data_IF_350767389285
#
_entry.id   IF_350767389285
#
_cell.length_a   1.000
_cell.length_b   1.000
_cell.length_c   1.000
_cell.angle_alpha   90.00
_cell.angle_beta   90.00
_cell.angle_gamma   90.00
#
_symmetry.space_group_name_H-M   'P 1'
#
loop_
_entity.id
_entity.type
_entity.pdbx_description
1 polymer ?
#
# COMPACT_ATOMS: atom_id res chain seq x y z
N UNK A 1 -28.43 22.24 17.84
CA UNK A 1 -26.81 21.50 17.97
C UNK A 1 -26.27 20.88 16.77
N UNK A 2 -25.61 21.27 16.13
CA UNK A 2 -24.95 20.22 15.45
C UNK A 2 -23.85 19.15 15.28
N UNK A 3 -24.80 18.05 15.44
CA UNK A 3 -23.77 17.27 15.77
C UNK A 3 -22.32 17.08 14.75
N UNK A 4 -21.38 17.52 15.61
CA UNK A 4 -19.81 17.65 14.60
C UNK A 4 -19.38 16.16 14.72
N UNK A 5 -19.54 16.17 12.92
CA UNK A 5 -18.98 14.33 13.07
C UNK A 5 -17.21 15.11 12.69
N UNK A 6 -16.59 13.74 13.47
CA UNK A 6 -15.32 14.01 13.87
C UNK A 6 -14.31 14.07 12.69
N UNK A 7 -13.73 15.38 12.81
CA UNK A 7 -13.17 16.03 11.50
C UNK A 7 -12.37 14.07 11.11
N UNK A 8 -12.39 14.20 9.81
CA UNK A 8 -11.17 12.82 9.31
C UNK A 8 -9.96 13.45 8.99
N UNK A 9 -9.29 13.03 9.25
CA UNK A 9 -7.63 13.62 9.15
C UNK A 9 -6.56 12.50 8.05
N UNK A 10 -6.24 13.02 7.36
CA UNK A 10 -5.15 11.53 6.35
C UNK A 10 -3.51 11.95 6.77
N UNK A 11 -2.92 11.23 7.27
CA UNK A 11 -1.80 11.22 7.84
C UNK A 11 -1.02 10.61 6.79
N UNK A 12 -0.23 10.46 5.86
CA UNK A 12 0.78 9.79 5.20
C UNK A 12 1.86 10.16 5.26
N UNK A 13 2.53 8.65 5.68
CA UNK A 13 4.03 8.06 5.89
C UNK A 13 4.89 8.29 4.83
N UNK A 14 5.53 8.95 4.33
CA UNK A 14 6.19 9.08 3.07
C UNK A 14 7.56 8.21 2.99
N UNK A 15 8.53 7.96 2.17
CA UNK A 15 9.64 7.93 2.44
C UNK A 15 10.43 8.61 3.32
N UNK A 16 10.45 9.70 3.03
CA UNK A 16 11.29 10.82 4.08
C UNK A 16 10.71 11.60 4.92
N UNK A 17 9.13 12.09 4.86
CA UNK A 17 8.08 12.93 5.41
C UNK A 17 7.42 11.96 5.82
N UNK A 18 6.52 12.70 7.01
CA UNK A 18 5.25 12.88 7.43
C UNK A 18 4.74 13.99 6.91
N UNK A 19 3.43 13.56 6.28
CA UNK A 19 2.51 14.51 5.96
C UNK A 19 0.91 14.51 6.13
N UNK A 20 0.30 15.64 7.05
CA UNK A 20 -0.76 15.61 7.57
C UNK A 20 -1.85 16.55 6.41
N UNK A 21 -2.72 15.99 6.00
CA UNK A 21 -3.75 16.51 5.50
C UNK A 21 -4.94 16.53 5.93
N UNK A 22 -5.45 17.87 5.80
CA UNK A 22 -6.62 17.97 6.84
C UNK A 22 -7.65 18.98 6.06
N UNK A 23 -9.16 18.75 6.16
CA UNK A 23 -10.02 19.41 5.05
C UNK A 23 -9.68 20.70 4.82
N UNK A 24 -9.51 21.43 4.15
CA UNK A 24 -9.45 23.36 3.79
C UNK A 24 -8.72 23.98 4.73
N UNK A 25 -7.26 22.96 4.68
CA UNK A 25 -6.12 23.14 5.26
C UNK A 25 -4.89 23.12 4.39
N UNK A 26 -3.96 23.90 4.18
CA UNK A 26 -2.72 23.34 3.88
C UNK A 26 -2.10 22.40 4.34
N UNK A 27 -1.44 21.85 3.47
CA UNK A 27 -0.93 20.16 4.08
C UNK A 27 0.40 20.33 4.76
N UNK A 28 0.73 19.93 5.44
CA UNK A 28 1.94 19.88 6.30
C UNK A 28 2.89 18.79 6.28
N UNK A 29 4.02 19.60 6.17
CA UNK A 29 4.96 17.84 5.90
C UNK A 29 6.05 18.25 6.45
N UNK A 30 6.87 17.37 7.28
CA UNK A 30 7.67 17.06 8.37
C UNK A 30 8.61 16.12 8.06
N UNK A 31 10.05 16.31 8.57
CA UNK A 31 10.51 15.17 7.90
C UNK A 31 10.68 14.18 8.65
N UNK A 32 10.93 12.70 8.17
CA UNK A 32 10.54 11.64 8.86
C UNK A 32 11.99 11.42 9.81
N UNK A 33 11.99 11.14 11.34
CA UNK A 33 12.68 10.38 11.81
C UNK A 33 13.76 9.34 12.09
N UNK A 34 14.77 8.58 12.13
CA UNK A 34 14.75 7.62 12.28
C UNK A 34 14.33 6.41 13.44
N UNK A 35 13.55 7.14 14.04
CA UNK A 35 12.31 6.45 15.31
C UNK A 35 10.97 7.42 14.71
N UNK A 36 10.19 5.95 14.59
CA UNK A 36 8.24 6.25 14.23
C UNK A 36 8.06 6.75 15.93
N UNK A 37 8.37 6.90 16.99
CA UNK A 37 7.90 7.81 18.10
C UNK A 37 8.00 8.94 18.50
N UNK A 38 9.74 9.31 17.61
CA UNK A 38 10.07 10.72 17.13
C UNK A 38 9.18 11.64 16.34
N UNK A 39 9.34 10.68 15.10
CA UNK A 39 8.42 11.34 14.26
C UNK A 39 6.85 11.71 14.34
N UNK A 40 6.53 10.81 14.85
CA UNK A 40 4.78 11.25 15.16
C UNK A 40 4.96 12.36 16.75
N UNK A 41 5.71 12.06 17.64
CA UNK A 41 5.86 13.45 18.59
C UNK A 41 6.24 15.04 18.02
N UNK A 42 6.74 14.95 16.94
CA UNK A 42 6.94 16.09 15.97
C UNK A 42 5.66 16.76 15.53
N UNK A 43 4.59 15.77 15.31
CA UNK A 43 3.31 16.43 14.55
C UNK A 43 2.63 17.41 15.56
N UNK A 44 2.22 18.35 15.33
CA UNK A 44 1.37 19.09 16.00
C UNK A 44 0.56 18.99 16.48
N UNK A 45 -0.53 19.67 17.54
CA UNK A 45 -1.58 19.33 17.73
C UNK A 45 -2.85 19.09 16.94
N UNK A 46 -2.98 18.12 16.92
CA UNK A 46 -4.90 17.65 16.31
C UNK A 46 -6.00 17.60 16.85
N UNK A 47 -7.23 17.62 16.38
CA UNK A 47 -8.63 17.57 17.09
C UNK A 47 -8.56 16.33 18.02
N UNK A 48 -9.15 16.68 18.72
CA UNK A 48 -9.71 15.88 20.01
C UNK A 48 -10.71 14.68 19.12
N UNK A 49 -10.77 13.25 19.54
CA UNK A 49 -11.25 12.61 18.20
C UNK A 49 -11.85 12.41 17.40
N UNK A 50 -10.61 13.08 16.73
CA UNK A 50 -10.71 12.91 14.85
C UNK A 50 -9.89 11.69 14.77
N UNK A 51 -10.47 11.11 13.54
CA UNK A 51 -10.78 10.24 12.60
C UNK A 51 -9.17 10.17 12.16
N UNK A 52 -8.24 9.17 12.23
CA UNK A 52 -7.09 9.18 11.32
C UNK A 52 -7.37 7.78 10.25
N UNK A 53 -6.67 8.16 8.81
CA UNK A 53 -6.62 7.35 8.13
C UNK A 53 -5.27 7.26 7.54
N UNK A 54 -4.44 6.73 7.80
CA UNK A 54 -3.02 6.56 8.07
C UNK A 54 -2.78 5.43 6.82
N UNK A 55 -1.75 6.13 5.71
CA UNK A 55 -1.43 5.65 4.68
C UNK A 55 0.16 5.57 4.63
N UNK A 56 0.69 4.49 4.56
CA UNK A 56 2.04 4.47 4.82
C UNK A 56 2.17 3.80 3.23
N UNK A 57 3.75 4.86 3.01
CA UNK A 57 4.61 4.22 1.60
C UNK A 57 4.93 3.17 1.61
N UNK A 58 5.25 2.47 0.14
CA UNK A 58 5.58 0.93 -0.04
C UNK A 58 6.75 1.01 0.09
N UNK A 59 7.67 2.06 0.02
CA UNK A 59 9.22 1.05 1.21
C UNK A 59 9.22 0.76 2.59
N UNK A 60 8.06 0.88 3.68
CA UNK A 60 7.89 0.23 4.91
C UNK A 60 7.29 -1.01 4.59
N UNK A 61 6.61 -1.14 3.64
CA UNK A 61 5.51 -2.37 3.29
C UNK A 61 6.14 -3.89 2.70
N UNK A 62 5.59 -4.88 2.97
CA UNK A 62 5.99 -5.87 2.02
C UNK A 62 4.80 -6.47 2.06
N UNK A 63 4.66 -7.17 0.67
CA UNK A 63 3.44 -7.61 -0.10
C UNK A 63 4.04 -9.07 -0.66
N UNK A 64 2.63 -10.11 -0.34
CA UNK A 64 2.80 -11.29 -0.43
C UNK A 64 1.48 -11.77 -1.58
N UNK A 65 1.48 -12.26 -2.68
CA UNK A 65 0.41 -13.38 -2.68
C UNK A 65 0.25 -14.37 -2.00
N UNK A 66 -1.35 -14.80 -1.24
CA UNK A 66 -1.13 -15.96 -0.66
C UNK A 66 -2.28 -16.67 -1.42
N UNK A 67 -2.05 -18.30 -1.26
CA UNK A 67 -3.14 -18.90 -1.88
C UNK A 67 -3.55 -20.17 -0.11
N UNK A 68 -4.54 -19.31 -0.30
CA UNK A 68 -5.06 -20.18 0.96
C UNK A 68 -5.31 -21.88 0.96
N UNK A 69 -4.53 -22.78 1.84
CA UNK A 69 -4.71 -24.27 2.18
C UNK A 69 -6.10 -24.32 2.05
N UNK A 70 -6.37 -25.90 1.53
CA UNK A 70 -8.03 -26.06 2.28
C UNK A 70 -8.00 -26.95 3.51
N UNK A 71 -9.11 -26.25 3.70
CA UNK A 71 -9.34 -26.49 5.19
C UNK A 71 -9.03 -26.06 6.30
N UNK A 72 -7.71 -24.41 5.68
CA UNK A 72 -7.65 -24.02 6.86
C UNK A 72 -8.88 -23.23 7.86
N UNK A 73 -8.74 -23.44 8.72
CA UNK A 73 -9.73 -22.68 9.89
C UNK A 73 -9.76 -21.43 10.18
N UNK A 74 -10.97 -20.32 10.24
CA UNK A 74 -10.77 -18.77 10.75
C UNK A 74 -9.76 -18.45 11.75
N UNK A 75 -9.60 -19.14 12.70
CA UNK A 75 -8.43 -18.95 13.71
C UNK A 75 -6.83 -19.17 13.45
N UNK A 76 -6.77 -20.32 12.54
CA UNK A 76 -5.71 -20.32 11.98
C UNK A 76 -4.72 -19.22 10.82
N UNK A 77 -5.88 -18.77 10.63
CA UNK A 77 -5.74 -17.71 9.05
C UNK A 77 -4.59 -16.57 9.56
N UNK A 78 -4.31 -16.40 10.75
CA UNK A 78 -3.31 -15.06 10.83
C UNK A 78 -2.30 -15.53 11.17
N UNK A 79 -2.05 -17.04 11.92
CA UNK A 79 -0.98 -17.73 12.10
C UNK A 79 -0.36 -17.98 10.38
N UNK A 80 -0.82 -18.64 9.46
CA UNK A 80 -1.11 -19.10 8.11
C UNK A 80 0.03 -17.74 7.28
N UNK A 81 -0.59 -16.22 7.48
CA UNK A 81 -0.51 -15.16 6.94
C UNK A 81 1.01 -15.03 7.61
N UNK A 82 1.62 -14.82 9.28
CA UNK A 82 2.82 -14.55 10.18
C UNK A 82 3.31 -15.66 9.79
N UNK A 83 3.46 -16.63 9.37
CA UNK A 83 4.14 -17.49 9.02
C UNK A 83 4.34 -17.71 7.50
N UNK A 84 4.03 -16.94 6.45
CA UNK A 84 4.31 -16.87 5.50
C UNK A 84 5.06 -15.73 4.96
N UNK A 85 4.92 -14.59 5.99
CA UNK A 85 5.95 -13.38 5.61
C UNK A 85 7.20 -13.72 6.66
N UNK A 86 7.18 -14.50 7.51
CA UNK A 86 8.40 -14.65 8.05
C UNK A 86 9.60 -15.71 7.16
N UNK A 87 9.11 -16.76 6.78
CA UNK A 87 8.78 -17.29 5.90
C UNK A 87 10.05 -17.19 4.45
N UNK A 88 9.24 -15.86 4.06
CA UNK A 88 9.58 -14.91 3.04
C UNK A 88 10.53 -13.87 3.00
N UNK A 89 10.17 -12.79 4.65
CA UNK A 89 11.48 -12.07 4.42
C UNK A 89 12.06 -12.26 5.68
N UNK A 90 11.98 -12.99 6.33
CA UNK A 90 12.68 -13.55 7.54
C UNK A 90 12.13 -13.06 9.53
N UNK A 91 12.71 -13.41 10.20
CA UNK A 91 12.02 -13.45 11.26
C UNK A 91 11.71 -11.95 12.17
N UNK A 92 11.58 -10.78 10.77
CA UNK A 92 11.11 -9.58 11.31
C UNK A 92 10.14 -9.20 12.11
N UNK A 93 9.81 -8.52 13.23
CA UNK A 93 8.71 -8.15 14.00
C UNK A 93 7.58 -7.42 12.79
N UNK A 94 7.04 -8.23 12.18
CA UNK A 94 5.67 -7.78 11.29
C UNK A 94 4.36 -7.61 11.53
N UNK A 95 3.56 -6.65 11.26
CA UNK A 95 1.99 -6.99 11.40
C UNK A 95 1.92 -6.74 10.30
N UNK A 96 0.69 -7.92 9.84
CA UNK A 96 0.57 -8.23 8.85
C UNK A 96 -0.60 -8.03 8.85
N UNK A 97 -1.64 -8.36 7.27
CA UNK A 97 -2.92 -8.21 7.25
C UNK A 97 -2.93 -8.46 5.76
N UNK A 98 -3.86 -9.59 5.65
CA UNK A 98 -4.32 -10.24 4.45
C UNK A 98 -6.28 -10.04 4.03
N UNK A 99 -6.61 -10.17 2.85
CA UNK A 99 -7.61 -9.75 2.52
C UNK A 99 -9.02 -11.16 2.58
N UNK A 100 -10.01 -11.18 3.36
CA UNK A 100 -10.10 -12.00 3.62
C UNK A 100 -11.37 -13.38 2.74
N UNK A 101 -10.28 -13.07 1.52
CA UNK A 101 -10.73 -14.14 0.21
C UNK A 101 -11.35 -15.64 0.64
N UNK A 102 -12.20 -15.96 0.54
CA UNK A 102 -12.30 -17.50 0.45
C UNK A 102 -11.65 -18.72 0.53
N UNK A 103 -11.84 -19.46 0.85
CA UNK A 103 -11.01 -20.94 0.33
C UNK A 103 -10.61 -21.31 -0.88
N UNK A 104 -9.37 -21.53 -1.49
CA UNK A 104 -9.40 -21.80 -2.90
C UNK A 104 -9.44 -20.66 -4.03
N UNK A 105 -9.35 -19.42 -3.34
CA UNK A 105 -8.72 -17.71 -4.03
C UNK A 105 -7.56 -17.58 -3.44
N UNK A 106 -6.71 -17.06 -4.32
CA UNK A 106 -5.57 -16.09 -4.18
C UNK A 106 -5.97 -14.73 -3.74
N UNK A 107 -5.26 -14.35 -2.49
CA UNK A 107 -5.55 -13.18 -1.41
C UNK A 107 -3.95 -12.51 -1.51
N UNK A 108 -4.79 -10.86 -1.61
CA UNK A 108 -3.48 -10.14 -1.09
C UNK A 108 -2.73 -9.81 0.34
N UNK A 109 -1.78 -10.30 0.26
CA UNK A 109 -1.22 -9.93 1.88
C UNK A 109 -0.53 -8.67 1.61
N UNK A 110 -0.13 -7.72 3.20
CA UNK A 110 0.52 -6.86 3.60
C UNK A 110 0.75 -6.77 4.83
N UNK A 111 2.51 -6.15 5.13
CA UNK A 111 2.90 -6.01 6.43
C UNK A 111 3.94 -4.97 6.40
N UNK A 112 3.57 -4.38 7.29
CA UNK A 112 4.64 -3.04 7.90
C UNK A 112 5.15 -3.70 9.24
N UNK A 113 6.39 -3.25 9.31
CA UNK A 113 7.00 -3.09 10.32
C UNK A 113 6.32 -3.41 11.81
N UNK A 114 6.38 -3.72 12.97
CA UNK A 114 5.46 -3.83 14.03
C UNK A 114 5.66 -2.55 14.90
N UNK A 115 6.71 -1.94 14.81
CA UNK A 115 7.30 -0.96 15.78
C UNK A 115 6.40 0.12 15.36
N UNK A 116 5.92 0.35 13.89
CA UNK A 116 5.26 1.45 13.50
C UNK A 116 3.62 1.72 13.81
N UNK A 117 2.47 0.54 13.49
CA UNK A 117 1.51 0.46 14.54
C UNK A 117 1.40 0.58 15.90
N UNK A 118 1.82 0.18 16.60
CA UNK A 118 2.11 0.01 17.72
C UNK A 118 2.79 1.75 18.48
N UNK A 119 3.87 2.41 17.72
CA UNK A 119 3.90 3.95 17.82
C UNK A 119 2.78 4.66 17.66
N UNK A 120 1.98 4.14 16.42
CA UNK A 120 0.81 5.04 16.26
C UNK A 120 -0.41 4.90 16.90
N UNK A 121 -0.33 3.76 17.19
CA UNK A 121 -1.34 3.52 18.64
C UNK A 121 -1.73 3.97 20.09
N UNK A 122 0.39 3.99 20.35
CA UNK A 122 0.08 5.11 21.01
C UNK A 122 0.53 6.35 21.57
N UNK A 123 0.63 6.63 20.13
CA UNK A 123 0.63 8.38 19.81
C UNK A 123 -0.83 8.64 19.88
N UNK A 124 -1.55 8.08 18.97
CA UNK A 124 -2.95 8.42 18.89
C UNK A 124 -4.24 8.39 20.37
N UNK A 125 -3.76 6.97 20.91
CA UNK A 125 -3.89 6.89 22.38
C UNK A 125 -3.86 8.83 23.52
N UNK A 126 -2.59 8.52 23.28
CA UNK A 126 -2.10 9.83 24.26
C UNK A 126 -2.72 11.23 23.43
N UNK A 127 -3.14 11.07 22.80
CA UNK A 127 -3.78 12.64 21.87
C UNK A 127 -5.19 12.54 21.58
N UNK A 128 -5.90 11.36 22.46
CA UNK A 128 -7.66 11.19 22.33
C UNK A 128 -7.64 11.22 20.95
N UNK A 129 -6.81 10.66 19.95
CA UNK A 129 -7.15 10.44 18.36
C UNK A 129 -7.83 9.00 17.81
N UNK A 130 -9.01 8.78 17.12
CA UNK A 130 -9.26 7.25 16.78
C UNK A 130 -8.69 7.16 15.25
N UNK A 131 -7.64 6.04 15.73
CA UNK A 131 -7.42 5.21 13.77
C UNK A 131 -8.35 4.71 13.72
N UNK A 132 -8.65 4.99 12.08
CA UNK A 132 -10.06 4.34 11.50
C UNK A 132 -9.60 3.44 10.66
N UNK A 133 -7.72 3.82 9.63
CA UNK A 133 -7.42 2.81 8.95
C UNK A 133 -5.51 3.07 9.45
N UNK A 134 -5.07 1.61 9.07
CA UNK A 134 -3.29 2.23 8.76
C UNK A 134 -3.50 0.79 7.61
N UNK A 135 -3.09 1.50 6.50
CA UNK A 135 -2.77 0.46 5.28
C UNK A 135 -1.36 1.15 4.69
N UNK A 136 -0.52 0.56 3.92
CA UNK A 136 0.24 0.47 2.49
C UNK A 136 -0.37 1.62 1.57
N UNK A 137 0.43 2.14 1.01
CA UNK A 137 -0.15 3.26 0.03
C UNK A 137 -0.64 2.51 -1.32
N UNK A 138 0.01 0.95 -1.82
CA UNK A 138 -0.41 0.73 -2.90
C UNK A 138 -2.39 -0.42 -2.40
N UNK A 139 -2.24 -0.63 -1.26
CA UNK A 139 -3.52 -1.29 -0.95
C UNK A 139 -4.43 -0.17 -0.94
N UNK A 140 -3.79 1.49 -0.77
CA UNK A 140 -4.96 2.15 -0.37
C UNK A 140 -5.60 2.75 -1.79
N UNK A 141 -4.35 3.01 -2.52
CA UNK A 141 -5.09 3.09 -4.36
C UNK A 141 -5.68 2.51 -4.74
N UNK A 142 -5.30 0.66 -4.46
CA UNK A 142 -6.07 -0.20 -5.22
C UNK A 142 -7.39 -0.45 -4.86
N UNK A 143 -7.28 -0.20 -3.58
CA UNK A 143 -9.19 -0.37 -3.11
C UNK A 143 -9.55 1.20 -3.27
N UNK A 144 -9.28 2.52 -3.34
CA UNK A 144 -9.55 3.10 -3.92
C UNK A 144 -10.50 3.30 -5.46
N UNK A 145 -9.96 2.69 -6.45
CA UNK A 145 -10.13 2.52 -7.56
C UNK A 145 -10.51 1.22 -8.24
N UNK A 146 -10.46 0.24 -7.29
CA UNK A 146 -10.59 -1.30 -7.96
C UNK A 146 -12.17 -1.43 -8.32
N UNK A 147 -13.24 -0.80 -8.11
CA UNK A 147 -14.38 -1.02 -8.60
C UNK A 147 -14.84 0.04 -9.73
N UNK A 148 -13.22 0.54 -10.42
CA UNK A 148 -13.52 0.75 -11.73
C UNK A 148 -12.66 -0.10 -12.48
N UNK A 149 -11.85 -0.85 -12.58
CA UNK A 149 -11.12 -2.06 -13.11
C UNK A 149 -11.89 -3.01 -13.54
N UNK A 150 -11.42 -3.45 -15.17
CA UNK A 150 -12.13 -4.61 -15.59
C UNK A 150 -11.47 -5.43 -16.68
N UNK A 151 -12.22 -6.86 -15.98
CA UNK A 151 -10.97 -7.97 -16.81
C UNK A 151 -9.92 -8.14 -16.27
N UNK A 152 -8.80 -9.23 -16.95
CA UNK A 152 -7.40 -8.93 -16.31
C UNK A 152 -6.36 -7.54 -16.64
N UNK A 153 -5.76 -7.54 -15.68
CA UNK A 153 -5.05 -6.02 -15.86
C UNK A 153 -4.20 -6.19 -14.92
N UNK A 154 -3.39 -5.11 -14.55
CA UNK A 154 -2.60 -4.58 -13.46
C UNK A 154 -2.52 -3.06 -12.78
N UNK A 155 -2.07 -3.33 -11.46
CA UNK A 155 -2.34 -2.03 -10.85
C UNK A 155 -0.85 -1.47 -10.53
N UNK A 156 -0.17 -0.24 -11.10
CA UNK A 156 1.26 0.06 -10.45
C UNK A 156 1.12 1.20 -9.44
N UNK A 157 1.73 1.40 -8.35
CA UNK A 157 2.07 2.55 -7.80
C UNK A 157 3.60 2.84 -7.80
N UNK A 158 3.37 4.07 -8.34
CA UNK A 158 4.79 4.28 -8.56
C UNK A 158 5.14 5.49 -7.16
N UNK A 159 6.26 5.35 -6.72
CA UNK A 159 6.44 6.66 -5.30
C UNK A 159 8.00 6.55 -5.69
N UNK A 160 8.70 8.10 -4.63
CA UNK A 160 9.83 8.38 -4.80
C UNK A 160 10.85 7.07 -4.01
N UNK A 161 11.34 6.25 -5.59
CA UNK A 161 12.98 5.17 -4.99
C UNK A 161 11.67 4.04 -5.24
N UNK A 162 10.61 3.56 -5.27
CA UNK A 162 9.70 2.55 -5.24
C UNK A 162 8.84 1.98 -6.25
N UNK A 163 8.81 0.90 -6.75
CA UNK A 163 7.46 0.60 -7.70
C UNK A 163 6.74 -0.73 -7.13
N UNK A 164 5.55 -0.47 -7.00
CA UNK A 164 4.74 -1.65 -6.42
C UNK A 164 3.94 -2.23 -7.57
N UNK A 165 4.27 -3.34 -7.95
CA UNK A 165 3.11 -3.96 -8.77
C UNK A 165 2.57 -4.76 -8.71
N UNK A 166 0.81 -5.02 -8.68
CA UNK A 166 -0.09 -6.42 -8.92
C UNK A 166 -0.66 -6.37 -9.94
N UNK A 167 -0.80 -7.89 -10.34
CA UNK A 167 -1.39 -8.55 -11.36
C UNK A 167 -2.77 -8.97 -11.10
N UNK A 168 -3.43 -9.10 -11.47
CA UNK A 168 -4.68 -9.89 -11.39
C UNK A 168 -5.43 -10.72 -13.33
N UNK A 169 -5.69 -11.74 -12.90
CA UNK A 169 -6.62 -12.32 -14.24
C UNK A 169 -7.88 -13.24 -13.39
N UNK A 170 -9.00 -12.97 -13.98
CA UNK A 170 -10.15 -13.82 -13.31
C UNK A 170 -10.65 -13.67 -12.15
N UNK A 171 -10.31 -12.29 -11.75
CA UNK A 171 -10.48 -11.50 -10.30
C UNK A 171 -9.62 -12.32 -9.37
N UNK A 172 -8.67 -12.84 -9.34
CA UNK A 172 -8.00 -13.61 -8.51
C UNK A 172 -6.03 -12.97 -9.05
N UNK A 173 -5.79 -12.21 -7.48
CA UNK A 173 -4.46 -11.87 -7.83
C UNK A 173 -3.31 -13.53 -8.38
N UNK A 174 -2.62 -12.57 -9.21
CA UNK A 174 -1.38 -13.47 -10.15
C UNK A 174 -0.20 -13.13 -9.64
N UNK A 175 0.06 -11.81 -8.92
CA UNK A 175 1.61 -11.58 -8.47
C UNK A 175 1.54 -10.19 -7.76
N UNK A 176 2.29 -10.12 -6.88
CA UNK A 176 2.60 -8.86 -6.81
C UNK A 176 4.46 -9.08 -6.23
N UNK A 177 4.58 -7.65 -6.59
CA UNK A 177 6.04 -7.19 -6.21
C UNK A 177 6.35 -5.98 -5.76
N UNK A 178 7.45 -5.60 -5.22
CA UNK A 178 7.18 -5.04 -4.94
C UNK A 178 8.87 -3.99 -4.85
N UNK A 179 9.44 -3.34 -6.17
CA UNK A 179 11.00 -3.59 -6.18
C UNK A 179 11.74 -1.72 -6.12
N UNK A 180 12.72 -1.64 -5.35
CA UNK A 180 13.48 -0.65 -4.94
C UNK A 180 13.75 0.09 -6.50
N UNK A 181 14.25 1.64 -6.59
CA UNK A 181 14.33 2.57 -8.08
C UNK A 181 15.39 3.05 -7.63
N UNK A 182 16.41 3.19 -7.80
CA UNK A 182 17.79 4.04 -7.53
C UNK A 182 17.44 5.98 -7.69
N UNK A 183 16.26 6.48 -8.15
CA UNK A 183 15.99 7.05 -8.30
C UNK A 183 14.49 7.57 -8.51
N UNK A 184 14.20 8.88 -7.89
CA UNK A 184 13.16 9.54 -7.91
C UNK A 184 11.95 10.07 -9.74
N UNK A 185 12.96 9.47 -10.39
CA UNK A 185 12.54 9.89 -11.79
C UNK A 185 11.63 8.47 -12.62
N UNK A 186 10.05 9.49 -13.02
CA UNK A 186 9.17 8.24 -13.92
C UNK A 186 10.11 7.52 -14.88
N UNK A 187 11.13 7.72 -15.61
CA UNK A 187 11.59 6.79 -16.70
C UNK A 187 12.08 5.85 -15.56
N UNK A 188 12.75 6.09 -14.52
CA UNK A 188 13.93 4.60 -14.25
C UNK A 188 12.75 4.13 -13.43
N UNK A 189 11.26 4.47 -13.32
CA UNK A 189 10.01 3.81 -12.94
C UNK A 189 9.31 3.21 -13.95
N UNK A 190 9.71 3.65 -14.69
CA UNK A 190 8.65 2.88 -16.35
C UNK A 190 10.17 1.74 -16.68
N UNK A 191 11.49 2.12 -16.82
CA UNK A 191 11.92 0.92 -17.21
C UNK A 191 11.96 -0.55 -16.01
N UNK A 192 11.79 -0.03 -14.52
CA UNK A 192 11.23 -0.62 -13.62
C UNK A 192 10.10 -1.45 -14.09
N UNK A 193 9.34 -0.86 -14.43
CA UNK A 193 8.04 -1.74 -14.80
C UNK A 193 7.87 -2.70 -15.94
N UNK A 194 8.58 -2.02 -16.98
CA UNK A 194 8.94 -3.16 -18.20
C UNK A 194 9.82 -4.14 -17.79
N UNK A 195 10.73 -4.25 -16.91
CA UNK A 195 11.32 -5.32 -16.47
C UNK A 195 10.64 -6.52 -15.56
N UNK A 196 9.97 -5.70 -14.71
CA UNK A 196 9.01 -6.49 -13.84
C UNK A 196 7.90 -7.27 -14.20
N UNK A 197 7.06 -6.70 -15.36
CA UNK A 197 6.76 -7.39 -16.29
C UNK A 197 6.33 -8.92 -17.12
N UNK A 198 7.92 -8.84 -17.73
CA UNK A 198 8.08 -9.89 -18.29
C UNK A 198 8.93 -10.94 -17.31
N UNK A 199 9.41 -10.60 -16.20
CA UNK A 199 10.38 -11.26 -15.12
C UNK A 199 9.05 -12.28 -14.05
N UNK A 200 7.92 -12.04 -14.71
CA UNK A 200 7.03 -13.26 -13.95
C UNK A 200 7.01 -14.22 -13.88
N UNK A 201 6.93 -15.59 -13.37
CA UNK A 201 6.38 -16.75 -13.95
C UNK A 201 5.43 -16.96 -14.56
N UNK A 202 5.99 -17.82 -16.15
CA UNK A 202 4.50 -17.90 -17.15
C UNK A 202 3.36 -18.07 -16.57
N UNK A 203 3.07 -18.77 -16.06
CA UNK A 203 1.83 -19.05 -14.71
C UNK A 203 1.30 -17.87 -14.58
N UNK A 204 1.71 -16.83 -13.91
CA UNK A 204 1.40 -15.19 -13.51
C UNK A 204 1.40 -14.93 -14.79
N UNK A 205 1.81 -15.03 -15.62
CA UNK A 205 2.36 -13.72 -17.10
C UNK A 205 1.03 -13.55 -17.48
N UNK A 206 0.44 -12.41 -17.79
CA UNK A 206 -0.30 -11.37 -18.88
C UNK A 206 0.38 -10.85 -19.84
N UNK A 207 0.49 -11.01 -20.73
CA UNK A 207 1.27 -10.72 -22.17
C UNK A 207 0.07 -9.56 -22.46
N UNK A 208 -1.07 -8.84 -22.11
CA UNK A 208 -1.59 -7.51 -22.60
C UNK A 208 -2.59 -7.26 -21.55
N UNK A 209 -3.38 -5.89 -21.76
CA UNK A 209 -4.22 -6.18 -20.70
C UNK A 209 -4.16 -3.82 -19.98
N UNK A 210 -5.05 -4.16 -19.34
CA UNK A 210 -4.83 -2.63 -18.97
C UNK A 210 -4.10 -2.43 -17.78
N UNK A 211 -3.12 -1.27 -17.37
CA UNK A 211 -2.08 -0.97 -16.57
C UNK A 211 -2.37 0.49 -16.03
N UNK A 212 -3.05 0.45 -14.70
CA UNK A 212 -3.85 1.35 -14.27
C UNK A 212 -2.56 1.99 -13.27
N UNK A 213 -2.31 3.45 -13.47
CA UNK A 213 -1.32 3.97 -12.68
C UNK A 213 -1.43 4.83 -11.54
N UNK A 214 -0.60 4.56 -10.65
CA UNK A 214 -1.38 5.94 -9.17
C UNK A 214 0.24 6.22 -8.87
N UNK A 215 -0.04 7.67 -8.90
CA UNK A 215 1.06 8.20 -8.12
C UNK A 215 2.23 9.21 -9.76
N UNK A 216 3.44 9.11 -9.78
CA UNK A 216 4.16 9.62 -10.81
C UNK A 216 3.39 8.74 -12.14
N UNK A 217 3.59 9.56 -13.06
CA UNK A 217 3.01 9.10 -14.65
C UNK A 217 3.64 8.98 -15.18
N UNK A 218 4.86 7.41 -15.99
CA UNK A 218 6.09 7.12 -16.61
C UNK A 218 5.60 7.75 -18.01
N UNK A 219 6.42 8.17 -18.86
CA UNK A 219 6.29 8.08 -20.61
C UNK A 219 5.72 6.46 -21.28
N UNK A 220 4.58 6.40 -21.90
CA UNK A 220 4.01 5.57 -22.14
C UNK A 220 4.53 4.75 -23.16
N UNK A 221 5.82 5.53 -24.24
CA UNK A 221 6.60 4.54 -24.79
C UNK A 221 7.54 3.87 -24.21
N UNK A 222 8.11 3.79 -22.77
CA UNK A 222 8.74 3.13 -21.82
C UNK A 222 7.63 1.99 -21.53
N UNK A 223 6.83 1.17 -21.95
CA UNK A 223 5.85 0.19 -21.41
C UNK A 223 6.31 -0.89 -22.36
N UNK A 224 5.61 -1.86 -21.34
CA UNK A 224 5.69 -2.87 -22.88
C UNK A 224 4.32 -3.04 -23.43
N UNK A 225 5.01 -3.95 -25.09
CA UNK A 225 4.01 -3.55 -26.07
C UNK A 225 2.89 -5.01 -25.08
N UNK A 226 1.40 -4.34 -25.64
CA UNK A 226 0.07 -5.07 -25.52
C UNK A 226 -0.35 -4.27 -24.09
N UNK A 227 0.36 -3.25 -23.30
CA UNK A 227 -0.81 -2.37 -22.28
C UNK A 227 -1.06 -1.54 -22.70
N UNK A 228 -2.02 -1.16 -21.97
CA UNK A 228 -3.09 0.11 -22.83
C UNK A 228 -2.93 0.47 -21.09
N UNK A 229 -2.14 1.99 -21.06
CA UNK A 229 -2.04 2.66 -19.77
C UNK A 229 -3.63 3.69 -19.25
N UNK A 230 -3.86 3.12 -18.03
CA UNK A 230 -4.50 4.26 -17.54
C UNK A 230 -4.22 4.70 -16.35
N UNK A 231 -3.82 6.13 -16.62
CA UNK A 231 -3.28 6.84 -14.84
C UNK A 231 -4.31 7.36 -14.40
N UNK A 232 -4.26 7.28 -12.77
CA UNK A 232 -5.19 7.66 -11.60
C UNK A 232 -4.98 8.31 -10.79
N UNK A 233 -6.06 9.32 -10.72
CA UNK A 233 -5.70 10.77 -10.28
C UNK A 233 -5.76 10.36 -8.59
N UNK A 234 -4.35 10.96 -8.65
CA UNK A 234 -4.27 10.80 -6.83
C UNK A 234 -5.54 11.88 -6.05
N UNK A 235 -6.26 11.21 -5.06
CA UNK A 235 -7.15 11.71 -3.71
C UNK A 235 -6.27 13.39 -3.97
N UNK A 236 -7.01 14.60 -3.29
CA UNK A 236 -6.45 15.45 -2.84
C UNK A 236 -5.64 15.75 -1.51
#
# INVERSE_FOLDING_TARGET
MSLLWPESIQLRIGPDALRVVRRRQAALEMPLAADWAASLASLPGLPRLAGLHVTVADRHARYLRLNWPAGLKAAERQAFVDHRFQSVFGDGPWTSLADRDGVGRTSLAAALPAGLPLALKAWARARSLRIATIEPAFVADYRRHCAGFRGDGAFARLEAGRVTLGLWSAGQWRAVRSQPVDSADAQAAARCLSALLPALPVEDLLTAGTLHLAGATPPVDLLPAGWNCASLKDAP
#
